data_IF_394799783543
#
_entry.id   IF_394799783543
#
_cell.length_a   1.000
_cell.length_b   1.000
_cell.length_c   1.000
_cell.angle_alpha   90.00
_cell.angle_beta   90.00
_cell.angle_gamma   90.00
#
_symmetry.space_group_name_H-M   'P 1'
#
loop_
_entity.id
_entity.type
_entity.pdbx_description
1 polymer ?
#
# COMPACT_ATOMS: atom_id res chain seq x y z
N UNK A 1 7.17 34.67 -0.05
CA UNK A 1 7.13 33.91 -0.56
C UNK A 1 5.93 33.07 -0.44
N UNK A 2 4.83 33.11 -0.94
CA UNK A 2 3.69 32.61 -0.22
C UNK A 2 3.71 31.33 -0.89
N UNK A 3 3.93 30.18 0.18
CA UNK A 3 3.96 28.33 -0.37
C UNK A 3 2.45 28.74 0.00
N UNK A 4 1.65 28.70 -1.07
CA UNK A 4 0.17 27.83 -0.97
C UNK A 4 0.36 26.43 -0.72
N UNK A 5 0.37 26.00 0.52
CA UNK A 5 0.09 24.29 1.28
C UNK A 5 -1.49 24.26 0.48
N UNK A 6 -1.79 24.24 -0.76
CA UNK A 6 -2.91 23.93 -1.40
C UNK A 6 -2.44 22.16 -1.35
N UNK A 7 -2.67 21.43 -0.48
CA UNK A 7 -3.13 19.82 -0.61
C UNK A 7 -4.29 19.92 -1.69
N UNK A 8 -3.01 19.66 -2.94
CA UNK A 8 -4.00 19.52 -4.17
C UNK A 8 -4.59 17.78 -4.22
N UNK A 9 -5.36 17.61 -3.16
CA UNK A 9 -6.33 16.62 -3.31
C UNK A 9 -6.93 16.35 -4.43
N UNK A 10 -6.75 15.34 -5.68
CA UNK A 10 -6.81 15.66 -6.74
C UNK A 10 -8.60 14.59 -6.52
N UNK A 11 -9.81 14.99 -6.58
CA UNK A 11 -10.84 14.76 -6.83
C UNK A 11 -11.36 13.54 -7.60
N UNK A 12 -10.02 12.98 -8.31
CA UNK A 12 -10.26 11.76 -9.48
C UNK A 12 -9.73 10.72 -8.58
N UNK A 13 -10.52 9.49 -8.40
CA UNK A 13 -10.24 8.18 -8.48
C UNK A 13 -8.84 7.74 -9.03
N UNK A 14 -9.16 7.77 -10.08
CA UNK A 14 -8.07 7.53 -10.98
C UNK A 14 -6.75 7.88 -11.12
N UNK A 15 -6.30 8.93 -10.49
CA UNK A 15 -5.05 9.20 -9.75
C UNK A 15 -4.95 8.40 -8.48
N UNK A 16 -5.55 8.30 -7.59
CA UNK A 16 -5.02 7.37 -6.55
C UNK A 16 -5.10 6.08 -6.75
N UNK A 17 -6.37 5.34 -7.56
CA UNK A 17 -5.52 3.63 -8.29
C UNK A 17 -4.60 4.12 -9.13
N UNK A 18 -4.12 4.59 -9.71
CA UNK A 18 -2.73 4.31 -10.49
C UNK A 18 -1.27 4.27 -9.28
N UNK A 19 -1.69 5.56 -8.50
CA UNK A 19 -0.63 5.41 -7.35
C UNK A 19 -0.30 4.44 -6.62
N UNK A 20 -1.35 3.87 -6.13
CA UNK A 20 -1.71 2.47 -5.25
C UNK A 20 -1.01 1.37 -6.28
N UNK A 21 -1.63 1.52 -7.36
CA UNK A 21 -1.16 0.31 -8.48
C UNK A 21 0.66 0.50 -8.79
N UNK A 22 0.68 1.64 -8.70
CA UNK A 22 2.86 1.69 -9.17
C UNK A 22 3.23 1.34 -8.06
N UNK A 23 2.89 1.62 -6.78
CA UNK A 23 3.05 1.16 -5.49
C UNK A 23 3.24 -0.52 -5.18
N UNK A 24 2.44 -0.58 -5.46
CA UNK A 24 1.78 -2.62 -5.81
C UNK A 24 2.96 -3.07 -6.82
N UNK A 25 3.64 -2.49 -7.70
CA UNK A 25 4.69 -3.05 -8.83
C UNK A 25 5.87 -2.85 -8.27
N UNK A 26 6.16 -1.70 -7.50
CA UNK A 26 7.23 -2.07 -6.76
C UNK A 26 8.08 -3.11 -5.66
N UNK A 27 6.39 -3.62 -4.98
CA UNK A 27 6.33 -4.61 -4.52
C UNK A 27 6.72 -5.74 -5.00
N UNK A 28 6.23 -5.78 -6.07
CA UNK A 28 6.09 -7.10 -6.67
C UNK A 28 7.86 -6.74 -6.87
N UNK A 29 8.46 -6.50 -7.48
CA UNK A 29 9.82 -6.43 -8.01
C UNK A 29 10.83 -6.99 -7.17
N UNK A 30 9.99 -7.00 -5.39
CA UNK A 30 11.03 -8.16 -4.85
C UNK A 30 10.90 -8.91 -4.79
N UNK A 31 10.40 -9.93 -5.72
CA UNK A 31 10.73 -11.25 -6.53
C UNK A 31 12.20 -11.04 -7.06
N UNK A 32 12.54 -10.04 -7.60
CA UNK A 32 14.06 -9.97 -8.36
C UNK A 32 15.00 -9.50 -7.64
N UNK A 33 14.63 -8.68 -6.58
CA UNK A 33 15.67 -7.77 -6.04
C UNK A 33 15.99 -8.70 -4.21
N UNK A 34 15.78 -9.36 -4.04
CA UNK A 34 15.61 -10.37 -3.04
C UNK A 34 14.88 -9.95 -2.07
N UNK A 35 13.71 -9.62 -2.50
CA UNK A 35 12.43 -8.89 -1.36
C UNK A 35 12.74 -7.15 -1.31
N UNK A 36 14.34 -6.18 -1.28
CA UNK A 36 14.74 -5.36 -1.07
C UNK A 36 13.81 -4.48 -1.22
N UNK A 37 13.43 -4.27 -2.88
CA UNK A 37 12.33 -3.20 -3.04
C UNK A 37 11.35 -3.41 -2.34
N UNK A 38 10.49 -4.53 -2.28
CA UNK A 38 9.34 -4.41 -1.43
C UNK A 38 9.83 -4.10 0.46
N UNK A 39 10.52 -4.09 0.82
CA UNK A 39 11.12 -3.78 2.13
C UNK A 39 10.80 -2.52 2.03
N UNK A 40 11.62 -1.67 0.68
CA UNK A 40 11.89 -0.36 0.63
C UNK A 40 10.34 0.28 0.69
N UNK A 41 9.42 -0.52 -0.37
CA UNK A 41 8.24 0.40 -0.67
C UNK A 41 7.00 0.19 0.55
N UNK A 42 7.40 -0.77 1.11
CA UNK A 42 6.73 -0.82 2.78
C UNK A 42 7.26 0.21 3.27
N UNK A 43 8.60 0.68 3.92
CA UNK A 43 8.65 1.63 4.23
C UNK A 43 8.10 2.77 4.30
N UNK A 44 8.44 3.30 2.88
CA UNK A 44 8.14 4.26 2.01
C UNK A 44 6.16 4.59 2.33
N UNK A 45 5.70 3.31 1.99
CA UNK A 45 4.26 3.40 2.14
C UNK A 45 4.11 3.65 3.69
N UNK A 46 4.09 3.46 4.62
CA UNK A 46 3.84 3.31 6.00
C UNK A 46 4.35 5.10 6.47
N UNK A 47 6.01 5.17 5.94
CA UNK A 47 6.42 6.87 5.70
C UNK A 47 5.10 8.32 5.62
N UNK A 48 4.84 7.59 4.65
CA UNK A 48 3.64 8.27 3.72
C UNK A 48 2.28 8.25 4.79
N UNK A 49 2.20 7.42 4.73
CA UNK A 49 1.18 7.21 5.99
C UNK A 49 0.82 7.84 7.28
N UNK A 50 2.07 7.87 7.55
CA UNK A 50 2.69 8.71 8.77
C UNK A 50 2.83 10.15 8.99
N UNK A 51 3.61 10.93 7.82
CA UNK A 51 3.61 12.11 7.51
C UNK A 51 1.83 13.04 7.35
N UNK A 52 1.65 11.88 6.28
CA UNK A 52 -0.01 12.80 6.52
C UNK A 52 -0.95 12.49 7.95
N UNK A 53 -0.78 11.79 8.40
CA UNK A 53 -1.53 11.47 9.92
C UNK A 53 -1.62 12.43 10.47
N UNK A 54 0.28 13.01 10.64
CA UNK A 54 0.57 13.87 11.21
C UNK A 54 0.47 15.46 10.49
N UNK A 55 0.48 15.56 9.77
CA UNK A 55 -0.31 16.61 8.89
C UNK A 55 -1.68 17.14 9.22
N UNK A 56 -2.24 16.29 8.79
CA UNK A 56 -3.79 16.24 9.09
C UNK A 56 -3.74 16.80 10.88
N UNK A 57 -3.84 16.14 11.40
CA UNK A 57 -3.68 15.77 13.24
C UNK A 57 -3.33 17.33 13.41
N UNK A 58 -2.26 18.09 13.12
CA UNK A 58 -1.61 19.04 13.06
C UNK A 58 -2.50 20.44 12.82
N UNK A 59 -3.12 20.65 11.55
CA UNK A 59 -4.03 20.95 10.65
C UNK A 59 -5.53 21.18 11.53
N UNK A 60 -6.27 19.80 11.56
CA UNK A 60 -7.35 19.88 11.94
C UNK A 60 -7.43 19.47 13.30
N UNK A 61 -7.45 17.64 13.55
CA UNK A 61 -7.34 17.50 15.22
C UNK A 61 -6.81 16.12 14.38
N UNK A 62 -6.49 15.11 15.40
CA UNK A 62 -6.21 13.90 15.90
C UNK A 62 -7.34 12.90 15.29
N UNK A 63 -8.38 13.32 15.82
CA UNK A 63 -9.50 12.38 15.31
C UNK A 63 -9.85 12.86 13.74
N UNK A 64 -9.83 13.63 13.39
CA UNK A 64 -9.92 14.17 11.79
C UNK A 64 -8.74 13.12 11.25
N UNK A 65 -7.58 13.03 11.44
CA UNK A 65 -6.57 12.48 10.64
C UNK A 65 -6.83 11.06 10.50
N UNK A 66 -7.34 10.50 12.13
CA UNK A 66 -7.65 8.93 12.04
C UNK A 66 -8.78 8.82 11.59
N UNK A 67 -9.84 9.59 11.11
CA UNK A 67 -10.89 9.17 10.49
C UNK A 67 -10.82 8.96 8.79
N UNK A 68 -9.73 10.21 8.61
CA UNK A 68 -9.44 10.26 6.77
C UNK A 68 -8.63 9.18 7.08
N UNK A 69 -7.43 8.86 7.25
CA UNK A 69 -6.77 7.44 7.17
C UNK A 69 -7.82 6.32 6.96
N UNK A 70 -8.97 6.31 8.19
CA UNK A 70 -9.97 4.87 8.20
C UNK A 70 -10.82 4.72 7.38
N UNK A 71 -10.82 5.69 6.38
CA UNK A 71 -11.68 5.48 5.45
C UNK A 71 -10.77 5.10 4.08
N UNK A 72 -10.19 5.28 3.83
CA UNK A 72 -9.35 4.36 2.81
C UNK A 72 -8.43 3.10 3.43
N UNK A 73 -7.62 3.87 4.43
CA UNK A 73 -6.79 2.23 5.02
C UNK A 73 -7.23 1.28 5.15
N UNK A 74 -8.70 0.98 5.50
CA UNK A 74 -9.14 -0.39 5.80
C UNK A 74 -9.05 -1.31 4.61
N UNK A 75 -8.92 -0.53 3.30
CA UNK A 75 -8.54 -1.33 1.97
C UNK A 75 -7.11 -1.12 1.55
N UNK A 76 -6.48 -0.02 1.88
CA UNK A 76 -5.04 0.07 1.82
C UNK A 76 -4.42 -0.57 2.09
N UNK A 77 -4.16 -1.07 3.51
CA UNK A 77 -3.71 -1.80 4.29
C UNK A 77 -3.09 -3.22 4.47
N UNK A 78 -4.57 -4.01 4.26
CA UNK A 78 -4.80 -5.40 3.06
C UNK A 78 -4.28 -4.95 1.95
N UNK A 79 -3.87 -4.18 0.96
CA UNK A 79 -3.79 -4.39 -0.10
C UNK A 79 -2.16 -4.56 -0.33
N UNK A 80 -1.75 -3.43 0.49
CA UNK A 80 -0.10 -3.56 0.74
C UNK A 80 0.37 -4.77 1.14
N UNK A 81 -0.36 -5.19 2.04
CA UNK A 81 0.21 -6.83 3.21
C UNK A 81 0.19 -7.81 1.95
N UNK A 82 -0.99 -7.91 1.13
CA UNK A 82 -0.65 -8.35 0.41
C UNK A 82 -0.03 -8.68 -0.71
N UNK A 83 0.07 -7.55 -1.39
CA UNK A 83 0.95 -7.39 -2.44
C UNK A 83 2.53 -7.22 -2.29
N UNK A 84 2.87 -7.03 -1.18
CA UNK A 84 4.15 -7.23 0.03
C UNK A 84 4.29 -8.75 -0.24
N UNK A 85 3.07 -9.53 0.34
CA UNK A 85 3.34 -10.90 0.68
C UNK A 85 4.19 -11.85 -0.44
N UNK A 86 3.82 -10.87 -1.36
CA UNK A 86 4.23 -11.84 -2.52
C UNK A 86 5.70 -11.43 -3.06
N UNK A 87 5.81 -10.43 -2.82
CA UNK A 87 7.44 -9.62 -3.19
C UNK A 87 8.17 -10.08 -1.78
N UNK A 88 8.49 -10.83 -0.93
CA UNK A 88 8.59 -11.17 0.69
C UNK A 88 9.08 -12.57 0.47
N UNK A 89 8.55 -13.35 -0.86
CA UNK A 89 9.10 -14.92 -1.19
C UNK A 89 10.25 -15.36 -1.24
N UNK A 90 11.14 -14.44 -1.89
CA UNK A 90 12.60 -14.73 -2.13
C UNK A 90 12.98 -15.04 -0.52
N UNK A 91 12.90 -14.19 0.35
CA UNK A 91 13.43 -14.95 2.21
C UNK A 91 12.36 -16.11 2.01
N UNK A 92 11.25 -16.64 1.84
CA UNK A 92 10.78 -17.71 2.27
C UNK A 92 11.67 -19.02 1.65
N UNK A 93 12.09 -18.47 0.22
CA UNK A 93 12.75 -19.87 -0.60
C UNK A 93 13.66 -20.16 0.06
N UNK A 94 14.54 -18.84 0.74
CA UNK A 94 16.21 -19.03 1.16
C UNK A 94 16.18 -19.62 2.59
N UNK A 95 14.98 -19.49 3.29
CA UNK A 95 14.51 -20.26 4.54
C UNK A 95 13.83 -21.91 3.97
N UNK A 96 13.73 -21.87 3.37
CA UNK A 96 13.29 -23.49 2.78
C UNK A 96 14.65 -24.54 2.62
N UNK A 97 15.54 -23.42 1.52
CA UNK A 97 16.74 -24.20 1.42
C UNK A 97 17.72 -24.49 2.36
N UNK A 98 17.68 -23.56 3.21
CA UNK A 98 18.23 -23.69 4.53
C UNK A 98 17.95 -24.80 5.43
N UNK A 99 16.66 -25.16 5.27
CA UNK A 99 16.00 -26.19 6.21
C UNK A 99 15.82 -27.33 5.59
N UNK A 100 16.02 -27.31 4.16
CA UNK A 100 16.10 -28.57 3.29
C UNK A 100 14.49 -28.92 3.26
N UNK A 101 13.68 -27.66 3.41
CA UNK A 101 11.86 -27.95 3.42
C UNK A 101 11.74 -27.92 1.88
N UNK A 102 11.20 -29.53 1.26
CA UNK A 102 10.74 -29.08 0.06
C UNK A 102 9.46 -28.16 -0.07
N UNK A 103 9.44 -27.54 -1.71
CA UNK A 103 8.59 -26.44 -1.58
C UNK A 103 7.80 -27.00 -2.18
N UNK A 104 6.72 -26.68 -2.65
CA UNK A 104 5.47 -26.65 -3.26
C UNK A 104 5.07 -25.77 -4.45
N UNK A 105 6.44 -25.20 -5.38
CA UNK A 105 6.27 -23.81 -6.51
C UNK A 105 4.97 -23.44 -6.89
N UNK A 106 4.43 -24.53 -7.47
CA UNK A 106 3.15 -24.35 -8.01
C UNK A 106 2.19 -23.64 -7.34
N UNK A 107 1.85 -24.26 -6.18
CA UNK A 107 0.64 -23.67 -4.65
C UNK A 107 0.98 -22.62 -4.84
N UNK A 108 2.21 -22.11 -3.97
CA UNK A 108 2.90 -21.08 -4.10
C UNK A 108 2.77 -19.68 -4.94
N UNK A 109 2.91 -20.19 -6.25
CA UNK A 109 2.46 -18.95 -7.28
C UNK A 109 1.22 -19.24 -7.30
N UNK A 110 0.31 -19.86 -7.48
CA UNK A 110 -1.23 -19.91 -7.73
C UNK A 110 -1.77 -18.70 -6.79
N UNK A 111 -1.51 -18.70 -5.12
CA UNK A 111 -1.34 -18.26 -4.27
C UNK A 111 -1.44 -16.70 -4.16
N UNK A 112 0.31 -16.20 -4.61
CA UNK A 112 0.76 -15.34 -4.92
C UNK A 112 -0.23 -14.62 -6.20
N UNK A 113 -0.70 -14.89 -7.17
CA UNK A 113 -1.27 -14.49 -8.40
C UNK A 113 -2.70 -14.12 -7.29
N UNK A 114 -3.72 -14.86 -6.37
CA UNK A 114 -4.69 -14.54 -6.07
C UNK A 114 -4.58 -13.47 -4.99
N UNK A 115 -3.37 -13.16 -4.42
CA UNK A 115 -3.13 -12.16 -3.66
C UNK A 115 -2.55 -10.95 -4.06
N UNK A 116 -2.07 -11.09 -5.27
CA UNK A 116 -1.79 -10.21 -6.05
C UNK A 116 -3.64 -9.45 -7.12
N UNK A 117 -4.10 -10.37 -7.64
CA UNK A 117 -5.44 -10.41 -7.93
C UNK A 117 -6.41 -9.19 -6.54
N UNK A 118 -6.45 -9.57 -5.56
CA UNK A 118 -6.87 -9.85 -4.17
C UNK A 118 -6.55 -8.34 -3.88
N UNK A 119 -5.17 -7.83 -4.00
CA UNK A 119 -4.58 -6.43 -3.83
C UNK A 119 -5.34 -5.00 -4.87
N UNK A 120 -4.94 -6.20 -6.09
CA UNK A 120 -5.26 -4.56 -7.02
C UNK A 120 -7.31 -4.28 -6.38
N UNK A 121 -8.15 -5.27 -6.44
CA UNK A 121 -9.28 -4.96 -6.31
C UNK A 121 -9.75 -4.04 -5.37
N UNK A 122 -8.88 -4.28 -4.26
CA UNK A 122 -8.58 -3.53 -2.92
C UNK A 122 -8.28 -2.02 -2.97
N UNK A 123 -7.03 -1.99 -3.78
CA UNK A 123 -6.58 -0.56 -4.39
C UNK A 123 -7.53 0.17 -5.29
N UNK A 124 -8.38 -0.48 -5.61
CA UNK A 124 -9.25 0.14 -6.93
C UNK A 124 -10.31 0.75 -5.75
N UNK A 125 -11.30 -0.16 -4.50
CA UNK A 125 -12.16 0.59 -3.73
C UNK A 125 -11.28 0.82 -2.86
N UNK A 126 -9.94 1.41 -1.90
CA UNK A 126 -9.12 2.23 -1.56
C UNK A 126 -9.72 3.57 -2.25
N UNK A 127 -8.73 4.01 -3.38
CA UNK A 127 -9.36 5.01 -4.30
C UNK A 127 -10.11 5.85 -4.62
N UNK A 128 -11.66 4.89 -4.43
CA UNK A 128 -12.92 5.54 -5.05
C UNK A 128 -13.33 5.72 -3.61
N UNK A 129 -12.74 4.87 -2.85
CA UNK A 129 -13.42 5.84 -1.08
C UNK A 129 -12.47 6.79 -1.02
N UNK A 130 -10.90 6.81 -1.44
CA UNK A 130 -9.95 8.23 -1.02
C UNK A 130 -11.01 9.63 -1.76
N UNK A 131 -10.90 9.06 -2.77
CA UNK A 131 -11.76 10.35 -3.82
C UNK A 131 -12.69 10.92 -3.28
N UNK A 132 -13.57 9.92 -2.26
CA UNK A 132 -14.99 10.83 -2.39
C UNK A 132 -15.03 10.93 -0.94
N UNK A 133 -14.26 10.08 0.11
CA UNK A 133 -14.97 9.71 0.91
C UNK A 133 -13.97 10.92 2.43
N UNK A 134 -12.64 10.71 1.68
CA UNK A 134 -11.36 11.14 2.52
C UNK A 134 -11.52 13.02 2.38
N UNK A 135 -12.10 13.74 1.43
CA UNK A 135 -12.13 15.30 0.97
C UNK A 135 -13.09 15.64 2.24
N UNK A 136 -14.33 14.70 2.71
CA UNK A 136 -15.25 15.27 3.57
C UNK A 136 -14.71 15.25 5.21
N UNK A 137 -13.75 14.92 5.62
CA UNK A 137 -12.59 15.20 6.37
C UNK A 137 -12.14 16.15 6.84
N UNK A 138 -11.22 16.29 5.80
CA UNK A 138 -10.13 17.61 5.69
C UNK A 138 -10.69 19.17 4.81
N UNK A 139 -11.97 19.23 5.02
CA UNK A 139 -12.80 20.50 4.52
C UNK A 139 -12.62 21.45 5.23
#
# INVERSE_FOLDING_TARGET
MNIDHTLTLSSDPFYYIIHNLQSSLYMIGGLFSFSFTTLWALFINGYYLGVTFTGIGELYSFSTAAGSIAAHGVFEIPAILLASATGLYPWYFIYCFLKNKKIRYKEHLKNSISMLVLSVVLFILAGIIEAKISPLFVQ
#
